data_IF_514064664051
#
_entry.id   IF_514064664051
#
_cell.length_a   1.000
_cell.length_b   1.000
_cell.length_c   1.000
_cell.angle_alpha   90.00
_cell.angle_beta   90.00
_cell.angle_gamma   90.00
#
_symmetry.space_group_name_H-M   'P 1'
#
loop_
_entity.id
_entity.type
_entity.pdbx_description
1 polymer ?
#
# COMPACT_ATOMS: atom_id res chain seq x y z
N UNK A 1 50.37 -12.12 -16.60
CA UNK A 1 49.11 -12.35 -17.41
C UNK A 1 47.84 -12.65 -16.34
N UNK A 2 47.70 -13.68 -15.41
CA UNK A 2 47.11 -14.38 -14.45
C UNK A 2 46.68 -13.27 -13.41
N UNK A 3 47.37 -12.77 -12.84
CA UNK A 3 47.33 -12.19 -11.58
C UNK A 3 46.59 -10.31 -11.65
N UNK A 4 46.47 -9.95 -12.76
CA UNK A 4 45.84 -8.65 -13.01
C UNK A 4 44.27 -9.07 -13.19
N UNK A 5 43.97 -10.43 -14.04
CA UNK A 5 42.59 -10.65 -14.24
C UNK A 5 42.22 -11.35 -13.39
N UNK A 6 42.43 -11.85 -12.12
CA UNK A 6 41.98 -11.96 -10.49
C UNK A 6 41.36 -10.88 -9.82
N UNK A 7 42.71 -10.02 -9.94
CA UNK A 7 42.11 -8.31 -9.65
C UNK A 7 41.43 -7.53 -9.97
N UNK A 8 41.12 -7.89 -11.38
CA UNK A 8 39.73 -7.50 -11.88
C UNK A 8 38.22 -7.75 -11.52
N UNK A 9 38.75 -8.95 -11.76
CA UNK A 9 37.45 -9.73 -11.28
C UNK A 9 36.67 -9.69 -9.76
N UNK A 10 37.87 -9.48 -8.56
CA UNK A 10 37.32 -9.21 -7.55
C UNK A 10 36.90 -7.68 -7.51
N UNK A 11 37.70 -6.60 -8.31
CA UNK A 11 37.18 -5.07 -8.22
C UNK A 11 35.55 -4.70 -8.36
N UNK A 12 34.92 -6.07 -9.80
CA UNK A 12 34.01 -5.99 -10.66
C UNK A 12 32.90 -7.01 -9.32
N UNK A 13 33.50 -7.45 -8.44
CA UNK A 13 32.28 -8.76 -7.15
C UNK A 13 31.97 -7.30 -6.33
N UNK A 14 33.10 -6.95 -5.80
CA UNK A 14 33.08 -5.73 -5.12
C UNK A 14 31.68 -4.90 -5.07
N UNK A 15 32.12 -3.81 -6.66
CA UNK A 15 31.83 -2.71 -7.41
C UNK A 15 30.25 -3.09 -7.13
N UNK A 16 29.87 -4.57 -7.78
CA UNK A 16 28.45 -4.85 -7.42
C UNK A 16 27.80 -5.06 -6.48
N UNK A 17 28.66 -5.53 -5.61
CA UNK A 17 27.52 -5.86 -3.71
C UNK A 17 27.63 -4.55 -3.68
N UNK A 18 28.69 -3.07 -4.02
CA UNK A 18 28.01 -1.76 -3.62
C UNK A 18 27.03 -1.41 -4.66
N UNK A 19 26.82 -1.27 -5.62
CA UNK A 19 25.44 -0.75 -6.50
C UNK A 19 24.25 -1.40 -6.31
N UNK A 20 24.50 -2.83 -5.57
CA UNK A 20 23.18 -3.28 -5.25
C UNK A 20 22.91 -2.64 -3.33
N UNK A 21 23.95 -2.88 -2.56
CA UNK A 21 23.00 -2.04 -1.48
C UNK A 21 22.36 -0.36 -1.68
N UNK A 22 23.27 0.51 -2.34
CA UNK A 22 22.96 1.58 -2.79
C UNK A 22 21.80 2.07 -3.51
N UNK A 23 21.49 0.84 -4.94
CA UNK A 23 19.89 0.83 -5.29
C UNK A 23 18.95 0.29 -4.06
N UNK A 24 19.23 -0.44 -2.98
CA UNK A 24 18.63 -0.75 -2.09
C UNK A 24 18.20 0.11 -1.15
N UNK A 25 19.26 1.24 -0.92
CA UNK A 25 19.11 2.25 0.21
C UNK A 25 18.23 3.42 -0.66
N UNK A 26 18.40 3.75 -1.55
CA UNK A 26 17.54 4.52 -2.61
C UNK A 26 16.45 4.11 -2.55
N UNK A 27 15.67 2.32 -2.52
CA UNK A 27 14.16 2.55 -2.75
C UNK A 27 14.09 1.97 -1.00
N UNK A 28 14.51 2.48 -0.13
CA UNK A 28 14.18 1.94 1.18
C UNK A 28 14.04 3.83 1.08
N UNK A 29 14.49 4.51 1.09
CA UNK A 29 14.49 6.44 0.93
C UNK A 29 13.25 6.71 0.33
N UNK A 30 12.75 6.30 -0.95
CA UNK A 30 11.70 6.59 -1.41
C UNK A 30 10.50 6.23 -1.07
N UNK A 31 10.10 4.58 -0.36
CA UNK A 31 9.24 4.36 0.38
C UNK A 31 8.70 4.92 1.53
N UNK A 32 9.72 5.51 2.40
CA UNK A 32 9.43 6.16 3.45
C UNK A 32 8.86 7.69 2.95
N UNK A 33 9.30 8.41 1.89
CA UNK A 33 8.90 9.29 1.21
C UNK A 33 7.57 9.23 0.61
N UNK A 34 7.11 8.20 0.37
CA UNK A 34 5.36 7.92 -0.01
C UNK A 34 4.68 7.60 0.99
N UNK A 35 5.24 6.77 1.69
CA UNK A 35 4.17 6.00 2.82
C UNK A 35 3.75 6.89 3.69
N UNK A 36 4.72 8.15 4.26
CA UNK A 36 4.50 9.30 4.82
C UNK A 36 3.32 10.15 4.55
N UNK A 37 3.29 10.26 3.00
CA UNK A 37 2.16 10.70 2.89
C UNK A 37 0.97 10.71 2.89
N UNK A 38 0.90 9.01 3.83
CA UNK A 38 -0.57 8.62 4.19
C UNK A 38 -1.04 8.79 5.01
N UNK A 39 -0.02 9.30 6.33
CA UNK A 39 -0.16 9.67 7.22
C UNK A 39 -0.20 11.22 7.98
N UNK A 40 -1.49 11.67 8.67
CA UNK A 40 -1.46 12.60 9.23
C UNK A 40 -0.40 14.00 9.69
N UNK A 41 0.66 13.96 9.17
CA UNK A 41 1.40 14.79 10.49
C UNK A 41 1.35 16.03 9.65
N UNK A 42 2.06 17.56 10.59
CA UNK A 42 2.38 18.45 10.35
C UNK A 42 2.67 18.87 9.20
N UNK A 43 2.13 19.99 8.03
CA UNK A 43 3.21 19.94 7.14
C UNK A 43 4.31 20.68 7.29
N UNK A 44 4.61 21.22 7.68
CA UNK A 44 6.02 22.19 8.20
C UNK A 44 7.09 21.26 8.76
N UNK A 45 7.34 19.92 9.34
CA UNK A 45 7.52 18.74 9.47
C UNK A 45 7.59 17.81 8.56
N UNK A 46 6.19 17.82 7.40
CA UNK A 46 6.74 16.95 6.01
C UNK A 46 7.59 17.71 5.24
N UNK A 47 7.58 18.84 5.41
CA UNK A 47 8.58 19.60 3.87
C UNK A 47 10.19 19.20 4.71
N UNK A 48 10.53 20.01 5.69
CA UNK A 48 11.77 19.51 6.54
C UNK A 48 11.93 18.27 6.03
N UNK A 49 11.57 16.92 6.51
CA UNK A 49 12.16 15.68 6.02
C UNK A 49 12.00 15.23 4.59
N UNK A 50 10.97 16.15 3.67
CA UNK A 50 10.88 15.16 2.32
C UNK A 50 12.48 16.00 1.72
N UNK A 51 12.54 17.35 2.10
CA UNK A 51 13.89 17.79 1.87
C UNK A 51 15.30 16.83 2.28
N UNK A 52 15.38 16.22 3.29
CA UNK A 52 16.80 15.81 4.13
C UNK A 52 16.35 14.42 2.93
N UNK A 53 15.10 13.80 3.05
CA UNK A 53 15.00 12.84 1.86
C UNK A 53 15.60 12.84 0.65
N UNK A 54 14.95 13.77 0.14
CA UNK A 54 15.99 14.24 -1.26
C UNK A 54 17.26 14.39 -0.95
N UNK A 55 17.96 15.31 -0.14
CA UNK A 55 19.07 15.30 -0.16
C UNK A 55 19.96 14.33 0.09
N UNK A 56 19.91 13.57 0.66
CA UNK A 56 20.46 11.61 0.84
C UNK A 56 19.92 10.85 -0.46
N UNK A 57 18.78 10.54 -0.80
CA UNK A 57 19.01 9.96 -2.17
C UNK A 57 19.75 10.53 -3.48
N UNK A 58 19.86 12.15 -3.28
CA UNK A 58 20.67 12.69 -4.15
C UNK A 58 22.19 12.32 -4.32
N UNK A 59 22.64 12.66 -2.93
CA UNK A 59 23.83 11.99 -2.50
C UNK A 59 24.38 10.57 -2.63
N UNK A 60 23.04 9.76 -2.48
CA UNK A 60 23.25 8.06 -3.32
C UNK A 60 23.74 7.74 -4.54
N UNK A 61 22.57 8.73 -5.13
CA UNK A 61 22.42 8.58 -6.93
C UNK A 61 23.98 8.80 -7.26
N UNK A 62 24.27 9.81 -6.92
CA UNK A 62 25.84 10.06 -6.99
C UNK A 62 26.75 9.78 -7.16
N UNK A 63 26.96 8.92 -5.68
CA UNK A 63 27.69 7.91 -5.09
C UNK A 63 27.35 6.83 -6.19
N UNK A 64 26.72 5.71 -6.85
CA UNK A 64 26.19 4.98 -7.54
C UNK A 64 26.89 5.09 -9.25
N UNK A 65 26.35 6.46 -9.57
CA UNK A 65 26.67 7.24 -10.59
C UNK A 65 28.25 7.19 -10.99
N UNK A 66 29.02 7.59 -10.38
CA UNK A 66 30.59 6.95 -10.04
C UNK A 66 30.92 5.86 -9.80
N UNK A 67 30.02 4.81 -9.53
CA UNK A 67 30.27 2.99 -9.76
C UNK A 67 29.95 2.78 -10.87
N UNK A 68 29.34 3.12 -11.60
CA UNK A 68 28.09 2.82 -12.82
C UNK A 68 29.39 3.36 -14.48
N UNK A 69 30.67 3.65 -13.88
CA UNK A 69 30.85 4.49 -15.05
C UNK A 69 31.01 3.10 -16.93
N UNK A 70 30.76 2.34 -16.29
CA UNK A 70 30.32 1.22 -17.76
C UNK A 70 28.97 1.71 -18.21
N UNK A 71 28.53 1.83 -19.63
CA UNK A 71 27.52 1.90 -19.99
C UNK A 71 26.41 1.10 -19.77
N UNK A 72 25.86 0.21 -19.00
CA UNK A 72 24.98 -0.45 -19.07
C UNK A 72 23.83 0.28 -19.87
N UNK A 73 23.25 -0.89 -20.60
CA UNK A 73 22.55 -0.74 -21.76
C UNK A 73 20.98 -0.16 -21.25
N UNK A 74 20.60 0.96 -21.05
CA UNK A 74 19.15 0.90 -20.47
C UNK A 74 18.29 0.63 -20.93
N UNK A 75 18.08 -1.08 -20.61
CA UNK A 75 17.18 -1.34 -21.04
C UNK A 75 15.60 -0.75 -20.84
N UNK A 76 15.12 -0.32 -21.81
CA UNK A 76 14.10 0.37 -21.60
C UNK A 76 13.19 -0.25 -20.58
N UNK A 77 12.86 0.66 -19.91
CA UNK A 77 12.00 -0.05 -18.56
C UNK A 77 10.30 -0.36 -18.97
N UNK A 78 10.14 -1.69 -19.41
CA UNK A 78 8.48 -1.86 -19.76
C UNK A 78 7.92 -1.10 -18.83
N UNK A 79 6.84 -0.14 -19.24
CA UNK A 79 6.24 0.47 -18.00
C UNK A 79 4.81 -1.25 -17.94
N UNK A 80 4.62 -1.90 -16.98
CA UNK A 80 3.56 -2.86 -16.42
C UNK A 80 2.47 -2.28 -16.77
N UNK A 81 2.05 -2.50 -18.13
CA UNK A 81 0.48 -2.07 -18.68
C UNK A 81 0.02 -3.22 -17.99
N UNK A 82 -0.68 -2.46 -16.90
CA UNK A 82 -1.47 -2.97 -15.99
C UNK A 82 -3.20 -3.13 -17.22
N UNK A 83 -3.07 -4.55 -17.12
CA UNK A 83 -4.15 -5.04 -18.85
C UNK A 83 -5.61 -4.46 -17.54
N UNK A 84 -6.59 -4.19 -18.91
CA UNK A 84 -8.04 -3.55 -18.26
C UNK A 84 -8.59 -4.95 -17.48
N UNK A 85 -8.85 -4.60 -16.14
CA UNK A 85 -10.02 -5.50 -15.51
C UNK A 85 -11.28 -5.94 -16.50
N UNK A 86 -11.22 -7.37 -16.63
CA UNK A 86 -12.71 -7.37 -17.45
C UNK A 86 -13.89 -7.10 -16.92
N UNK A 87 -14.73 -6.64 -17.90
CA UNK A 87 -15.79 -5.82 -17.69
C UNK A 87 -16.47 -6.81 -16.54
N UNK A 88 -17.03 -7.95 -16.70
CA UNK A 88 -17.52 -8.67 -15.96
C UNK A 88 -16.69 -9.81 -14.77
N UNK A 89 -16.73 -8.74 -13.70
CA UNK A 89 -16.52 -10.01 -12.46
C UNK A 89 -17.68 -10.08 -12.38
N UNK A 90 -17.50 -11.97 -11.68
CA UNK A 90 -19.45 -12.28 -10.80
C UNK A 90 -19.17 -11.25 -9.47
N UNK A 91 -20.23 -10.73 -9.32
CA UNK A 91 -20.22 -9.68 -8.29
C UNK A 91 -21.17 -11.25 -7.12
N UNK A 92 -20.61 -11.80 -6.31
CA UNK A 92 -21.50 -12.64 -5.41
C UNK A 92 -21.85 -11.96 -4.31
N UNK A 93 -22.87 -11.40 -4.36
CA UNK A 93 -23.29 -10.78 -2.74
C UNK A 93 -23.48 -11.61 -1.45
N UNK A 94 -22.60 -12.27 -0.61
CA UNK A 94 -22.34 -12.80 0.67
C UNK A 94 -23.03 -12.04 1.58
N UNK A 95 -24.13 -12.12 2.25
CA UNK A 95 -24.70 -11.90 3.21
C UNK A 95 -24.32 -12.63 4.81
N UNK A 96 -23.77 -11.96 5.33
CA UNK A 96 -23.30 -12.18 6.88
C UNK A 96 -24.42 -11.72 7.86
N UNK A 97 -24.86 -12.64 8.61
CA UNK A 97 -25.82 -12.75 9.85
C UNK A 97 -25.43 -13.01 10.98
N UNK A 98 -25.52 -12.36 12.50
CA UNK A 98 -25.23 -12.98 13.11
C UNK A 98 -25.94 -14.00 13.56
N UNK A 99 -25.73 -15.43 14.36
CA UNK A 99 -26.64 -16.42 14.38
C UNK A 99 -27.91 -16.13 15.55
N UNK A 100 -27.24 -15.34 16.22
CA UNK A 100 -28.32 -14.49 17.25
C UNK A 100 -28.09 -13.03 17.25
N UNK A 101 -29.60 -12.84 17.03
CA UNK A 101 -29.77 -11.10 17.18
C UNK A 101 -30.14 -10.72 18.67
N UNK A 102 -29.89 -11.97 19.14
CA UNK A 102 -30.42 -11.42 20.97
C UNK A 102 -29.47 -10.92 21.91
N UNK A 103 -29.33 -9.79 22.30
CA UNK A 103 -28.25 -9.66 23.57
C UNK A 103 -28.68 -10.67 24.81
N UNK A 104 -27.72 -11.40 25.20
CA UNK A 104 -27.39 -11.93 26.69
C UNK A 104 -28.08 -10.94 27.83
N UNK A 105 -28.23 -9.70 27.78
CA UNK A 105 -28.73 -8.92 28.70
C UNK A 105 -30.25 -8.58 28.34
N UNK A 106 -31.11 -9.23 27.37
CA UNK A 106 -32.41 -9.34 26.97
C UNK A 106 -33.02 -8.13 26.24
N UNK A 107 -31.76 -7.21 25.63
CA UNK A 107 -31.96 -5.93 24.91
C UNK A 107 -32.23 -6.75 23.34
N UNK A 108 -32.76 -5.69 22.57
CA UNK A 108 -32.81 -5.75 21.08
C UNK A 108 -31.87 -5.35 20.49
N UNK A 109 -30.59 -5.85 19.68
CA UNK A 109 -29.81 -5.40 18.83
C UNK A 109 -30.62 -4.80 17.71
N UNK A 110 -29.92 -3.43 17.35
CA UNK A 110 -30.27 -2.43 15.96
C UNK A 110 -28.87 -2.91 15.27
N UNK A 111 -29.38 -3.01 14.08
CA UNK A 111 -28.39 -2.83 12.75
C UNK A 111 -27.77 -1.60 12.88
N UNK A 112 -26.92 -1.02 13.04
CA UNK A 112 -25.37 0.05 12.78
C UNK A 112 -25.76 0.71 10.84
N UNK A 113 -26.31 1.01 11.43
CA UNK A 113 -26.18 1.82 9.08
C UNK A 113 -27.90 1.65 8.95
N UNK A 114 -28.85 1.21 9.33
CA UNK A 114 -29.79 1.53 8.88
C UNK A 114 -30.85 2.49 9.53
N UNK A 115 -31.02 3.53 9.19
CA UNK A 115 -31.38 4.07 9.33
C UNK A 115 -32.36 4.67 7.89
N UNK A 116 -33.49 4.42 7.85
CA UNK A 116 -34.11 4.96 6.80
C UNK A 116 -34.58 6.16 6.53
N UNK A 117 -33.79 7.22 5.94
CA UNK A 117 -34.52 8.15 5.11
C UNK A 117 -35.48 8.09 4.48
N UNK A 118 -36.84 7.94 4.47
CA UNK A 118 -37.89 8.62 3.61
C UNK A 118 -37.67 9.68 3.34
N UNK A 119 -37.43 10.11 2.24
CA UNK A 119 -37.22 11.14 1.56
C UNK A 119 -36.40 11.36 0.66
N UNK A 120 -36.81 10.83 -0.88
CA UNK A 120 -36.45 11.23 -2.15
C UNK A 120 -35.82 12.27 -2.69
N UNK A 121 -34.74 12.47 -2.67
CA UNK A 121 -34.26 13.25 -3.99
C UNK A 121 -32.73 13.19 -4.37
N UNK A 122 -32.34 12.65 -5.61
CA UNK A 122 -31.25 12.49 -6.48
C UNK A 122 -29.86 12.66 -6.45
N UNK A 123 -29.18 11.37 -6.46
CA UNK A 123 -27.67 10.84 -7.05
C UNK A 123 -27.21 10.00 -5.87
N UNK A 124 -27.87 8.58 -5.80
CA UNK A 124 -27.10 7.75 -4.89
C UNK A 124 -26.16 7.24 -4.94
N UNK A 125 -25.16 7.80 -5.56
CA UNK A 125 -23.38 7.67 -5.39
C UNK A 125 -23.32 7.31 -3.59
N UNK A 126 -23.46 6.32 -2.95
CA UNK A 126 -22.88 5.72 -1.62
C UNK A 126 -24.03 5.76 -0.94
N UNK A 127 -24.58 4.81 -1.29
CA UNK A 127 -25.01 3.89 -0.39
C UNK A 127 -23.90 2.46 -0.07
N UNK A 128 -23.51 3.56 1.73
CA UNK A 128 -22.16 2.57 2.39
C UNK A 128 -23.36 1.35 3.39
N UNK A 129 -23.41 0.18 2.67
CA UNK A 129 -23.26 -1.59 3.08
C UNK A 129 -22.27 -1.87 2.78
N UNK A 130 -21.46 -1.98 4.08
CA UNK A 130 -20.21 -2.88 3.93
C UNK A 130 -19.45 -3.69 3.09
N UNK A 131 -19.45 -3.06 1.84
CA UNK A 131 -18.70 -4.41 0.77
C UNK A 131 -17.19 -4.26 1.01
N UNK A 132 -16.43 -5.54 1.71
CA UNK A 132 -15.23 -6.06 1.53
C UNK A 132 -15.14 -6.73 0.59
N UNK A 133 -14.56 -6.74 -0.84
CA UNK A 133 -14.10 -7.46 -1.84
C UNK A 133 -13.26 -8.15 -0.97
N UNK A 134 -12.92 -9.55 -0.87
CA UNK A 134 -11.92 -10.70 -0.17
C UNK A 134 -11.69 -11.11 -1.36
N UNK A 135 -10.33 -10.72 -1.93
CA UNK A 135 -10.02 -11.96 -2.67
C UNK A 135 -9.69 -13.33 -2.33
N UNK A 136 -9.99 -14.57 -2.53
CA UNK A 136 -9.88 -15.91 -2.49
C UNK A 136 -8.66 -16.38 -1.81
N UNK A 137 -8.17 -16.37 -0.57
CA UNK A 137 -7.63 -16.78 0.49
C UNK A 137 -7.82 -16.52 1.94
N UNK A 138 -8.25 -17.18 3.15
CA UNK A 138 -8.27 -17.06 4.39
C UNK A 138 -9.44 -16.44 5.17
N UNK A 139 -10.28 -17.35 5.48
CA UNK A 139 -10.92 -17.14 7.07
C UNK A 139 -10.88 -15.88 7.29
N UNK A 140 -10.99 -14.69 7.35
CA UNK A 140 -11.17 -13.34 8.41
C UNK A 140 -12.76 -12.69 8.72
N UNK A 141 -13.07 -13.07 9.89
CA UNK A 141 -14.34 -12.97 10.53
C UNK A 141 -14.75 -12.11 10.65
N UNK A 142 -14.65 -10.75 9.63
CA UNK A 142 -15.60 -9.42 9.92
C UNK A 142 -16.81 -9.50 10.26
N UNK A 143 -16.80 -9.47 11.51
CA UNK A 143 -18.27 -9.06 12.33
C UNK A 143 -19.13 -7.77 11.89
N UNK A 144 -20.18 -8.09 12.03
CA UNK A 144 -21.08 -6.65 12.16
C UNK A 144 -21.23 -6.71 13.59
N UNK A 145 -21.17 -5.24 13.80
CA UNK A 145 -21.23 -4.53 15.19
C UNK A 145 -22.52 -4.10 15.47
N UNK A 146 -22.82 -4.59 16.13
CA UNK A 146 -24.49 -4.11 16.70
C UNK A 146 -24.03 -3.52 18.35
N UNK A 147 -25.07 -2.31 18.27
CA UNK A 147 -24.84 -1.74 19.68
C UNK A 147 -26.05 -1.91 20.60
N UNK A 148 -26.05 -2.36 21.63
CA UNK A 148 -26.86 -2.57 22.67
C UNK A 148 -27.89 -1.11 22.86
N UNK A 149 -29.29 -0.94 22.78
CA UNK A 149 -29.84 0.48 23.28
C UNK A 149 -30.10 0.31 24.70
N UNK A 150 -29.92 1.58 25.36
CA UNK A 150 -30.31 1.54 26.97
C UNK A 150 -32.05 1.45 26.64
N UNK A 151 -32.68 0.86 27.68
CA UNK A 151 -33.93 1.45 27.74
C UNK A 151 -34.24 2.75 28.46
N UNK A 152 -35.38 2.95 27.88
CA UNK A 152 -35.96 4.20 28.20
C UNK A 152 -37.12 3.78 29.60
#
# INVERSE_FOLDING_TARGET
MGKTVETIGKKTNRDQTVIEKLTFEIAQLKRLKFAKRSEQMNPEQASLLDDLIDTDIATIEAELQALQTAPAPTEKKQNPQRTALPAEFPRTLIHHEPDNTHCPCGCALKRIGADAHAGNKENPSLLCLGLRHQPILGSVSGGLRFQPQPRR
#
